data_IF_995681054127
#
_entry.id   IF_995681054127
#
_cell.length_a   1.000
_cell.length_b   1.000
_cell.length_c   1.000
_cell.angle_alpha   90.00
_cell.angle_beta   90.00
_cell.angle_gamma   90.00
#
_symmetry.space_group_name_H-M   'P 1'
#
loop_
_entity.id
_entity.type
_entity.pdbx_description
1 polymer ?
#
# COMPACT_ATOMS: atom_id res chain seq x y z
N UNK A 1 -82.57 -8.81 3.41
CA UNK A 1 -82.09 -10.45 3.82
C UNK A 1 -80.38 -10.40 2.88
N UNK A 2 -79.10 -10.17 3.49
CA UNK A 2 -78.77 -10.76 2.90
C UNK A 2 -77.74 -11.56 4.02
N UNK A 3 -77.71 -12.81 3.93
CA UNK A 3 -77.16 -13.85 5.08
C UNK A 3 -75.97 -14.63 3.99
N UNK A 4 -74.77 -14.51 4.94
CA UNK A 4 -73.93 -15.17 4.48
C UNK A 4 -72.66 -14.87 3.17
N UNK A 5 -71.61 -15.27 3.31
CA UNK A 5 -70.35 -15.71 4.38
C UNK A 5 -68.77 -15.58 3.64
N UNK A 6 -68.05 -14.81 4.25
CA UNK A 6 -67.22 -14.63 4.40
C UNK A 6 -65.76 -14.90 5.16
N UNK A 7 -65.83 -15.83 5.68
CA UNK A 7 -65.23 -15.93 7.56
C UNK A 7 -64.26 -17.31 7.31
N UNK A 8 -64.40 -17.85 6.56
CA UNK A 8 -63.47 -19.50 6.49
C UNK A 8 -61.70 -18.89 5.45
N UNK A 9 -61.75 -18.62 4.95
CA UNK A 9 -59.85 -18.38 4.72
C UNK A 9 -59.26 -17.71 4.87
N UNK A 10 -59.37 -17.13 6.15
CA UNK A 10 -58.40 -16.62 6.93
C UNK A 10 -57.43 -18.17 7.98
N UNK A 11 -58.83 -18.47 8.12
CA UNK A 11 -58.85 -19.66 9.51
C UNK A 11 -58.28 -20.92 8.97
N UNK A 12 -58.23 -21.57 7.84
CA UNK A 12 -57.63 -22.56 6.95
C UNK A 12 -56.49 -22.71 6.95
N UNK A 13 -56.00 -21.18 5.87
CA UNK A 13 -54.60 -20.69 5.82
C UNK A 13 -53.37 -20.73 6.97
N UNK A 14 -53.59 -20.15 7.99
CA UNK A 14 -53.20 -20.19 9.14
C UNK A 14 -53.11 -21.96 9.87
N UNK A 15 -54.06 -22.74 9.49
CA UNK A 15 -54.26 -24.01 10.40
C UNK A 15 -53.02 -24.75 8.90
N UNK A 16 -52.68 -24.63 8.31
CA UNK A 16 -52.11 -25.28 7.15
C UNK A 16 -50.00 -24.75 7.90
N UNK A 17 -49.74 -23.88 7.74
CA UNK A 17 -48.85 -23.57 8.33
C UNK A 17 -48.64 -24.05 9.72
N UNK A 18 -49.75 -23.89 10.94
CA UNK A 18 -49.03 -24.47 12.55
C UNK A 18 -49.40 -25.87 12.17
N UNK A 19 -49.74 -27.03 11.13
CA UNK A 19 -49.75 -27.98 10.91
C UNK A 19 -48.36 -28.56 10.41
N UNK A 20 -47.39 -27.90 9.17
CA UNK A 20 -45.94 -27.91 9.00
C UNK A 20 -45.27 -27.31 10.33
N UNK A 21 -45.32 -26.94 10.38
CA UNK A 21 -45.02 -26.16 12.29
C UNK A 21 -44.51 -27.16 13.17
N UNK A 22 -45.64 -27.84 13.44
CA UNK A 22 -45.94 -28.90 14.12
C UNK A 22 -45.01 -30.33 13.91
N UNK A 23 -44.87 -30.67 12.47
CA UNK A 23 -44.47 -31.61 12.27
C UNK A 23 -43.30 -31.39 12.15
N UNK A 24 -42.68 -29.97 12.05
CA UNK A 24 -41.01 -30.10 11.82
C UNK A 24 -40.77 -29.97 13.57
N UNK A 25 -41.33 -29.39 14.30
CA UNK A 25 -41.48 -29.46 15.80
C UNK A 25 -40.85 -30.97 16.13
N UNK A 26 -41.68 -32.12 15.84
CA UNK A 26 -41.52 -33.50 16.41
C UNK A 26 -40.16 -33.87 16.43
N UNK A 27 -39.18 -33.36 15.33
CA UNK A 27 -38.05 -33.76 15.26
C UNK A 27 -37.02 -32.95 15.68
N UNK A 28 -37.48 -31.93 16.63
CA UNK A 28 -36.37 -30.99 17.20
C UNK A 28 -35.67 -31.46 18.71
N UNK A 29 -34.60 -31.35 18.69
CA UNK A 29 -33.86 -31.38 20.03
C UNK A 29 -34.64 -31.03 21.56
N UNK A 30 -34.17 -31.80 22.13
CA UNK A 30 -34.38 -31.36 23.63
C UNK A 30 -34.17 -30.15 24.19
N UNK A 31 -34.63 -28.92 24.87
CA UNK A 31 -33.67 -27.94 25.06
C UNK A 31 -34.01 -27.04 23.98
N UNK A 32 -34.87 -26.67 22.65
CA UNK A 32 -34.29 -25.93 21.72
C UNK A 32 -35.00 -24.72 22.11
N UNK A 33 -34.76 -23.76 21.61
CA UNK A 33 -35.43 -22.06 22.28
C UNK A 33 -36.09 -21.71 21.05
N UNK A 34 -35.41 -21.85 19.90
CA UNK A 34 -35.89 -21.27 17.97
C UNK A 34 -36.41 -22.26 17.00
N UNK A 35 -37.13 -22.65 16.59
CA UNK A 35 -37.55 -22.86 15.12
C UNK A 35 -36.90 -21.95 14.26
N UNK A 36 -36.47 -21.50 13.19
CA UNK A 36 -36.35 -21.28 11.62
C UNK A 36 -36.70 -22.31 10.49
N UNK A 37 -37.75 -22.06 9.99
CA UNK A 37 -37.76 -22.62 8.68
C UNK A 37 -38.46 -21.96 7.30
N UNK A 38 -37.67 -22.24 6.55
CA UNK A 38 -38.03 -21.52 5.29
C UNK A 38 -38.15 -22.22 4.28
N UNK A 39 -39.07 -21.95 3.34
CA UNK A 39 -39.76 -22.21 2.33
C UNK A 39 -39.80 -21.87 0.81
N UNK A 40 -38.87 -22.04 0.18
CA UNK A 40 -38.74 -21.67 -1.43
C UNK A 40 -39.70 -22.03 -2.40
N UNK A 41 -40.67 -21.32 -3.02
CA UNK A 41 -42.04 -21.99 -3.71
C UNK A 41 -41.12 -21.93 -5.10
N UNK A 42 -40.09 -21.39 -5.37
CA UNK A 42 -39.45 -21.58 -6.62
C UNK A 42 -39.06 -23.14 -7.14
N UNK A 43 -38.30 -23.60 -6.00
CA UNK A 43 -37.90 -24.82 -6.11
C UNK A 43 -38.76 -26.18 -5.06
N UNK A 44 -39.68 -25.56 -4.09
CA UNK A 44 -40.46 -26.49 -3.53
C UNK A 44 -39.68 -26.45 -2.12
N UNK A 45 -38.60 -25.92 -2.10
CA UNK A 45 -37.49 -26.90 -1.08
C UNK A 45 -37.97 -25.87 0.38
N UNK A 46 -37.90 -26.90 1.58
CA UNK A 46 -37.97 -26.77 2.72
C UNK A 46 -36.46 -26.76 3.69
N UNK A 47 -36.22 -25.73 4.46
CA UNK A 47 -35.33 -25.86 5.41
C UNK A 47 -35.77 -25.48 6.68
N UNK A 48 -35.18 -26.08 7.55
CA UNK A 48 -35.49 -26.14 9.06
C UNK A 48 -34.45 -26.10 10.15
N UNK A 49 -33.78 -25.57 10.78
CA UNK A 49 -33.00 -25.21 11.65
C UNK A 49 -33.37 -24.78 13.21
N UNK A 50 -33.08 -25.98 14.24
CA UNK A 50 -33.36 -25.17 15.79
C UNK A 50 -32.18 -24.55 16.18
N UNK A 51 -32.51 -23.64 17.17
CA UNK A 51 -31.29 -23.04 17.61
C UNK A 51 -31.48 -23.54 18.92
N UNK A 52 -30.41 -24.10 20.17
CA UNK A 52 -30.69 -24.74 21.12
C UNK A 52 -30.55 -25.91 21.32
N UNK A 53 -30.32 -26.64 22.32
CA UNK A 53 -29.82 -28.15 22.46
C UNK A 53 -28.76 -28.47 23.67
N UNK A 54 -28.37 -29.77 24.01
CA UNK A 54 -27.25 -29.94 24.65
C UNK A 54 -26.08 -28.75 24.34
N UNK A 55 -25.50 -28.66 23.51
CA UNK A 55 -24.32 -28.12 22.70
C UNK A 55 -24.58 -26.63 22.76
N UNK A 56 -25.67 -26.16 22.51
CA UNK A 56 -25.93 -24.62 22.16
C UNK A 56 -25.84 -24.43 20.80
N UNK A 57 -26.11 -25.39 19.95
CA UNK A 57 -25.18 -24.99 18.26
C UNK A 57 -26.87 -24.56 17.78
N UNK A 58 -26.74 -24.08 16.20
CA UNK A 58 -27.67 -24.02 15.40
C UNK A 58 -27.94 -25.96 14.60
N UNK A 59 -29.02 -26.81 14.86
CA UNK A 59 -29.18 -28.26 14.52
C UNK A 59 -29.90 -28.17 13.28
N UNK A 60 -29.70 -28.70 12.13
CA UNK A 60 -30.33 -28.87 11.12
C UNK A 60 -31.60 -29.95 11.37
N UNK A 61 -32.78 -29.86 10.97
CA UNK A 61 -33.97 -30.72 11.19
C UNK A 61 -34.21 -31.51 9.96
N UNK A 62 -34.97 -32.77 10.35
CA UNK A 62 -35.09 -33.48 8.87
C UNK A 62 -36.32 -32.78 8.89
N UNK A 63 -36.77 -32.54 7.08
CA UNK A 63 -38.47 -31.81 7.35
C UNK A 63 -39.07 -33.19 6.74
N UNK A 64 -40.17 -33.19 6.96
CA UNK A 64 -41.12 -34.72 6.85
C UNK A 64 -41.60 -33.61 5.25
N UNK A 65 -42.38 -34.70 4.51
CA UNK A 65 -42.18 -34.55 3.29
C UNK A 65 -44.05 -34.05 3.27
N UNK A 66 -44.75 -34.52 4.26
CA UNK A 66 -45.91 -33.98 5.14
C UNK A 66 -46.05 -32.55 5.56
N UNK A 67 -44.90 -31.79 5.79
CA UNK A 67 -44.10 -30.23 5.65
C UNK A 67 -44.23 -29.21 4.58
N UNK A 68 -43.66 -30.38 3.51
CA UNK A 68 -43.61 -29.53 2.42
C UNK A 68 -44.91 -29.35 1.68
N UNK A 69 -45.76 -30.47 1.53
CA UNK A 69 -46.85 -30.67 1.20
C UNK A 69 -47.43 -29.61 1.90
N UNK A 70 -48.07 -29.57 2.96
CA UNK A 70 -48.42 -28.40 3.51
C UNK A 70 -48.26 -26.75 3.64
N UNK A 71 -46.60 -26.38 3.11
CA UNK A 71 -46.46 -25.12 2.87
C UNK A 71 -46.64 -24.81 1.48
N UNK A 72 -46.73 -26.30 0.81
CA UNK A 72 -46.62 -26.08 -0.82
C UNK A 72 -48.14 -25.52 -1.14
N UNK A 73 -49.34 -26.53 -0.46
CA UNK A 73 -50.51 -25.97 -0.49
C UNK A 73 -51.07 -24.93 0.02
N UNK A 74 -50.14 -24.52 1.35
CA UNK A 74 -50.00 -22.89 1.78
C UNK A 74 -49.83 -21.64 0.24
N UNK A 75 -49.06 -22.07 -0.31
CA UNK A 75 -48.52 -21.44 -1.34
C UNK A 75 -49.78 -21.34 -2.69
N UNK A 76 -50.19 -22.78 -2.94
CA UNK A 76 -51.06 -22.86 -3.86
C UNK A 76 -52.38 -21.48 -3.57
N UNK A 77 -53.29 -21.97 -2.57
CA UNK A 77 -53.90 -21.00 -1.59
C UNK A 77 -53.57 -19.42 -1.68
N UNK A 78 -52.15 -19.15 -1.25
CA UNK A 78 -51.92 -17.73 -1.54
C UNK A 78 -51.92 -17.08 -2.79
N UNK A 79 -51.73 -17.72 -3.81
CA UNK A 79 -51.40 -17.61 -5.43
C UNK A 79 -53.06 -17.37 -5.86
N UNK A 80 -53.89 -18.37 -5.30
CA UNK A 80 -55.43 -17.91 -5.91
C UNK A 80 -56.39 -17.11 -4.97
N UNK A 81 -55.69 -16.28 -3.87
CA UNK A 81 -55.81 -15.29 -3.27
C UNK A 81 -55.23 -14.08 -3.89
N UNK A 82 -54.60 -14.23 -4.61
CA UNK A 82 -53.60 -12.65 -5.42
C UNK A 82 -52.12 -13.02 -4.34
N UNK A 83 -51.60 -13.36 -3.51
CA UNK A 83 -50.40 -13.13 -2.83
C UNK A 83 -49.27 -13.74 -3.59
N UNK A 84 -48.51 -13.14 -4.22
CA UNK A 84 -47.27 -13.37 -5.12
C UNK A 84 -45.94 -13.41 -4.28
N UNK A 85 -45.32 -13.83 -3.06
CA UNK A 85 -44.48 -14.29 -2.64
C UNK A 85 -43.50 -15.58 -3.30
N UNK A 86 -42.31 -15.45 -2.80
CA UNK A 86 -41.17 -16.43 -3.31
C UNK A 86 -40.78 -16.84 -2.40
N UNK A 87 -40.53 -16.17 -1.14
CA UNK A 87 -40.44 -17.27 0.10
C UNK A 87 -40.80 -16.96 1.39
N UNK A 88 -41.18 -17.95 2.00
CA UNK A 88 -41.90 -17.43 3.34
C UNK A 88 -40.87 -18.51 4.26
N UNK A 89 -40.65 -17.72 5.42
CA UNK A 89 -39.57 -17.59 6.67
C UNK A 89 -40.62 -17.50 7.79
N UNK A 90 -40.56 -18.68 8.81
CA UNK A 90 -41.50 -19.38 9.93
C UNK A 90 -40.31 -19.41 10.65
N UNK A 91 -40.72 -18.26 11.97
CA UNK A 91 -40.19 -18.28 13.43
C UNK A 91 -40.77 -18.71 14.18
N UNK A 92 -40.59 -19.61 15.09
CA UNK A 92 -41.08 -20.60 16.01
C UNK A 92 -40.36 -20.11 17.85
N UNK A 93 -40.73 -19.83 18.76
CA UNK A 93 -40.13 -19.83 19.89
C UNK A 93 -40.39 -20.91 20.65
N UNK A 94 -39.82 -21.29 21.55
CA UNK A 94 -40.36 -22.31 22.42
C UNK A 94 -41.43 -21.73 23.57
N UNK A 95 -41.46 -20.60 23.52
CA UNK A 95 -42.65 -20.20 24.37
C UNK A 95 -44.35 -20.33 23.70
N UNK A 96 -44.37 -21.20 22.36
CA UNK A 96 -44.94 -21.24 21.46
C UNK A 96 -45.12 -19.61 20.21
N UNK A 97 -44.16 -18.61 20.55
CA UNK A 97 -44.91 -17.31 19.42
C UNK A 97 -44.61 -17.52 18.18
N UNK A 98 -45.25 -17.90 17.11
CA UNK A 98 -44.99 -18.23 15.77
C UNK A 98 -45.12 -16.53 15.04
N UNK A 99 -44.14 -16.34 13.87
CA UNK A 99 -43.97 -15.21 13.44
C UNK A 99 -43.20 -15.90 12.04
N UNK A 100 -44.09 -15.01 10.80
CA UNK A 100 -44.10 -15.33 9.56
C UNK A 100 -44.09 -13.75 8.72
N UNK A 101 -42.98 -14.35 8.09
CA UNK A 101 -42.73 -13.29 6.82
C UNK A 101 -42.74 -13.98 5.21
N UNK A 102 -43.26 -13.14 4.31
CA UNK A 102 -42.92 -13.42 3.02
C UNK A 102 -42.25 -12.11 2.55
N UNK A 103 -41.10 -12.76 1.55
CA UNK A 103 -40.36 -11.91 0.64
C UNK A 103 -41.06 -12.28 -0.44
N UNK A 104 -41.55 -10.96 -1.40
CA UNK A 104 -42.62 -10.70 -2.43
C UNK A 104 -40.88 -10.89 -3.56
N UNK A 105 -41.68 -11.61 -4.41
CA UNK A 105 -40.70 -11.81 -5.94
C UNK A 105 -40.22 -10.32 -6.33
N UNK A 106 -39.33 -9.98 -5.84
CA UNK A 106 -38.28 -8.41 -6.49
C UNK A 106 -37.49 -9.47 -7.94
N UNK A 107 -37.51 -8.90 -8.64
CA UNK A 107 -36.64 -9.29 -10.31
C UNK A 107 -35.49 -9.37 -9.74
N UNK A 108 -34.64 -10.65 -9.80
CA UNK A 108 -33.37 -11.13 -8.75
C UNK A 108 -32.03 -9.61 -9.80
N UNK A 109 -32.04 -8.67 -7.85
CA UNK A 109 -30.64 -8.30 -8.42
C UNK A 109 -29.85 -8.73 -8.79
N UNK A 110 -29.21 -9.20 -10.15
CA UNK A 110 -27.84 -9.83 -11.00
C UNK A 110 -26.80 -9.13 -9.55
N UNK A 111 -26.68 -10.55 -8.90
CA UNK A 111 -24.98 -10.08 -7.81
C UNK A 111 -24.10 -9.62 -8.97
N UNK A 112 -23.78 -9.71 -9.90
CA UNK A 112 -22.74 -9.59 -10.95
C UNK A 112 -22.41 -8.01 -11.37
N UNK A 113 -23.62 -7.14 -11.34
CA UNK A 113 -23.53 -5.64 -11.82
C UNK A 113 -22.68 -5.51 -10.30
N UNK A 114 -23.16 -5.30 -8.95
CA UNK A 114 -22.46 -4.82 -8.09
C UNK A 114 -21.05 -5.47 -7.61
N UNK A 115 -20.47 -6.48 -8.20
CA UNK A 115 -19.44 -7.35 -7.96
C UNK A 115 -18.68 -6.64 -9.06
N UNK A 116 -19.33 -6.17 -9.78
CA UNK A 116 -18.21 -5.89 -11.20
C UNK A 116 -17.61 -4.10 -10.58
N UNK A 117 -18.92 -3.89 -10.40
CA UNK A 117 -18.32 -2.38 -9.75
C UNK A 117 -18.12 -1.90 -8.87
N UNK A 118 -17.37 -2.90 -7.89
CA UNK A 118 -16.58 -3.14 -6.97
C UNK A 118 -15.41 -3.94 -6.97
N UNK A 119 -15.02 -4.96 -8.16
CA UNK A 119 -13.86 -5.67 -9.16
C UNK A 119 -13.31 -4.13 -9.62
N UNK A 120 -13.93 -3.45 -10.57
CA UNK A 120 -13.74 -2.20 -11.15
C UNK A 120 -13.06 -0.86 -10.17
N UNK A 121 -13.74 -0.61 -8.79
CA UNK A 121 -12.92 0.33 -7.77
C UNK A 121 -11.85 -0.33 -6.95
N UNK A 122 -12.05 -1.46 -7.04
CA UNK A 122 -10.82 -2.14 -6.31
C UNK A 122 -9.69 -2.32 -7.28
N UNK A 123 -9.91 -2.39 -8.52
CA UNK A 123 -8.80 -2.43 -9.39
C UNK A 123 -8.33 -1.29 -9.44
N UNK A 124 -9.23 -0.26 -9.36
CA UNK A 124 -8.74 1.25 -9.81
C UNK A 124 -8.17 1.65 -8.68
N UNK A 125 -8.21 1.27 -6.96
CA UNK A 125 -7.52 1.54 -6.06
C UNK A 125 -6.66 0.82 -6.16
N UNK A 126 -6.13 -0.27 -6.60
CA UNK A 126 -5.03 -1.35 -6.54
C UNK A 126 -3.88 -0.55 -7.34
N UNK A 127 -4.28 -0.05 -8.97
CA UNK A 127 -3.65 0.97 -9.30
C UNK A 127 -3.07 2.33 -9.38
N UNK A 128 -4.14 2.58 -8.21
CA UNK A 128 -3.75 3.82 -8.04
C UNK A 128 -2.60 3.92 -6.84
N UNK A 129 -2.96 2.78 -5.73
CA UNK A 129 -2.27 3.02 -4.88
C UNK A 129 -0.46 2.11 -5.38
N UNK A 130 -0.88 1.25 -6.37
CA UNK A 130 0.48 1.03 -7.13
C UNK A 130 1.54 2.26 -7.62
N UNK A 131 0.60 3.27 -8.60
CA UNK A 131 1.35 4.65 -8.61
C UNK A 131 1.88 5.08 -7.80
N UNK A 132 1.40 5.40 -6.59
CA UNK A 132 1.72 6.52 -5.55
C UNK A 132 3.00 5.68 -4.76
N UNK A 133 2.75 4.28 -4.63
CA UNK A 133 4.02 3.41 -4.56
C UNK A 133 4.76 3.59 -5.51
N UNK A 134 5.29 3.58 -6.97
CA UNK A 134 5.96 3.58 -7.58
C UNK A 134 6.71 4.72 -7.45
N UNK A 135 6.12 5.56 -7.86
CA UNK A 135 6.48 7.22 -7.44
C UNK A 135 6.99 7.70 -6.17
N UNK A 136 6.15 7.54 -5.36
CA UNK A 136 6.69 7.53 -3.68
C UNK A 136 7.89 6.98 -3.55
N UNK A 137 8.17 5.69 -4.04
CA UNK A 137 9.45 5.03 -3.65
C UNK A 137 10.13 5.15 -4.29
N UNK A 138 9.97 5.79 -5.19
CA UNK A 138 11.00 6.52 -6.49
C UNK A 138 11.73 8.23 -5.45
N UNK A 139 10.39 8.59 -4.71
CA UNK A 139 10.73 9.63 -4.50
C UNK A 139 11.03 10.46 -2.81
N UNK A 140 10.89 9.16 -2.18
CA UNK A 140 11.04 8.84 -0.71
C UNK A 140 12.87 8.71 -0.50
N UNK A 141 13.17 9.80 -1.21
CA UNK A 141 14.46 9.91 -0.53
C UNK A 141 14.43 9.67 1.26
N UNK A 142 14.83 8.92 1.73
CA UNK A 142 15.14 8.81 3.38
C UNK A 142 14.72 10.10 4.39
N UNK A 143 13.37 10.70 5.09
CA UNK A 143 13.73 11.26 5.50
C UNK A 143 14.93 11.90 6.26
N UNK A 144 15.85 13.24 5.86
CA UNK A 144 16.92 13.13 6.81
C UNK A 144 16.57 13.84 7.78
N UNK A 145 16.37 13.37 9.06
CA UNK A 145 16.20 13.76 10.11
C UNK A 145 17.04 14.61 9.94
N UNK A 146 16.57 16.06 10.46
CA UNK A 146 16.86 17.29 10.74
C UNK A 146 18.08 17.60 10.92
N UNK A 147 19.22 17.21 10.03
CA UNK A 147 20.55 17.31 10.44
C UNK A 147 21.26 18.98 11.50
N UNK A 148 20.69 18.79 12.73
CA UNK A 148 21.01 19.69 13.81
C UNK A 148 22.09 20.53 12.98
N UNK A 149 22.43 21.28 12.41
CA UNK A 149 23.37 21.89 11.69
C UNK A 149 24.94 21.72 12.69
N UNK A 150 25.19 21.03 13.80
CA UNK A 150 26.64 20.30 14.10
C UNK A 150 27.84 21.07 13.27
N UNK A 151 27.88 22.21 13.82
CA UNK A 151 29.08 23.04 12.83
C UNK A 151 30.32 22.04 12.94
N UNK A 152 30.29 22.32 11.21
CA UNK A 152 31.59 20.82 10.94
C UNK A 152 32.72 20.93 11.66
N UNK A 153 33.39 19.58 11.82
CA UNK A 153 34.95 19.58 12.84
C UNK A 153 35.75 20.61 12.30
N UNK A 154 37.02 21.23 12.85
CA UNK A 154 37.80 21.98 12.57
C UNK A 154 38.52 21.46 11.45
N UNK A 155 39.10 20.27 11.41
CA UNK A 155 39.73 19.96 10.56
C UNK A 155 38.70 19.47 9.10
N UNK A 156 37.63 19.42 9.44
CA UNK A 156 36.96 19.21 7.88
C UNK A 156 37.03 20.32 7.32
N UNK A 157 37.10 21.58 7.92
CA UNK A 157 36.62 22.69 7.51
C UNK A 157 38.52 23.23 7.31
N UNK A 158 39.15 23.18 7.73
CA UNK A 158 40.78 23.03 7.28
C UNK A 158 40.80 22.18 5.80
N UNK A 159 40.48 21.17 5.70
CA UNK A 159 40.55 20.14 4.99
C UNK A 159 39.80 21.24 3.72
N UNK A 160 38.25 21.37 3.41
CA UNK A 160 37.91 22.27 2.41
C UNK A 160 38.50 23.61 2.56
N UNK A 161 38.88 24.57 3.20
CA UNK A 161 39.59 25.35 3.03
C UNK A 161 41.20 24.98 1.90
N UNK A 162 41.96 23.78 2.04
CA UNK A 162 42.65 23.22 1.34
C UNK A 162 42.01 22.75 -0.19
N UNK A 163 40.91 22.48 -0.17
CA UNK A 163 40.49 21.74 -1.57
C UNK A 163 40.13 23.40 -2.31
N UNK A 164 39.92 24.46 -1.46
CA UNK A 164 39.45 25.49 -2.16
C UNK A 164 39.96 26.32 -2.97
N UNK A 165 41.50 26.04 -2.23
CA UNK A 165 43.13 26.83 -2.81
C UNK A 165 43.46 26.14 -3.86
N UNK A 166 43.22 24.65 -3.60
CA UNK A 166 43.72 23.65 -5.01
C UNK A 166 42.71 23.46 -6.12
N UNK A 167 42.06 23.62 -6.40
CA UNK A 167 40.75 23.75 -7.41
C UNK A 167 40.94 24.88 -7.89
N UNK A 168 40.69 26.09 -7.43
CA UNK A 168 41.28 27.39 -7.34
C UNK A 168 42.78 27.69 -8.28
N UNK A 169 43.96 26.90 -8.27
CA UNK A 169 45.00 26.79 -8.10
C UNK A 169 44.52 26.02 -9.62
N UNK A 170 44.23 25.01 -9.91
CA UNK A 170 43.93 24.05 -10.90
C UNK A 170 43.18 24.90 -12.37
N UNK A 171 41.89 25.61 -11.64
CA UNK A 171 41.18 26.20 -12.62
C UNK A 171 41.93 27.90 -13.50
N UNK A 172 42.92 27.98 -12.59
CA UNK A 172 43.84 29.15 -13.00
C UNK A 172 45.25 28.00 -13.81
N UNK A 173 45.09 26.90 -13.78
CA UNK A 173 46.65 26.19 -14.47
C UNK A 173 47.91 26.34 -13.25
N UNK A 174 47.79 26.47 -12.21
CA UNK A 174 48.53 27.37 -11.59
C UNK A 174 49.56 25.58 -11.14
N UNK A 175 49.77 24.90 -11.46
CA UNK A 175 50.26 23.75 -11.41
C UNK A 175 51.55 23.45 -10.05
N UNK A 176 52.34 25.13 -10.39
CA UNK A 176 53.23 25.51 -9.23
C UNK A 176 52.72 25.47 -7.64
N UNK A 177 51.40 26.25 -7.70
CA UNK A 177 50.57 26.32 -6.51
C UNK A 177 50.09 24.78 -6.04
N UNK A 178 49.72 23.80 -7.05
CA UNK A 178 49.21 22.66 -6.68
C UNK A 178 50.25 21.73 -5.97
N UNK A 179 51.56 22.11 -6.96
CA UNK A 179 52.55 20.83 -5.98
C UNK A 179 53.14 21.35 -4.60
N UNK A 180 52.69 22.76 -4.55
CA UNK A 180 53.17 22.90 -2.78
C UNK A 180 51.19 22.97 -1.86
N UNK A 181 50.59 22.57 -2.91
CA UNK A 181 49.23 22.07 -1.72
C UNK A 181 49.81 20.38 -1.51
N UNK A 182 50.42 20.08 -2.80
CA UNK A 182 50.71 18.62 -2.48
C UNK A 182 51.63 18.32 -1.28
N UNK A 183 51.36 16.64 -1.03
CA UNK A 183 52.30 16.10 0.22
C UNK A 183 53.55 15.71 -0.34
N UNK A 184 54.52 15.34 0.48
CA UNK A 184 55.84 15.06 0.18
C UNK A 184 55.52 13.94 -0.70
N UNK A 185 54.81 12.98 -0.37
CA UNK A 185 55.14 11.36 -1.04
C UNK A 185 53.60 11.01 -1.43
N UNK A 186 53.19 12.09 -2.56
CA UNK A 186 51.80 11.92 -3.70
C UNK A 186 52.00 10.47 -4.12
N UNK A 187 50.84 10.38 -4.20
CA UNK A 187 50.09 9.12 -5.53
C UNK A 187 50.48 9.34 -6.52
N UNK A 188 50.49 8.18 -7.78
CA UNK A 188 50.70 8.89 -9.24
C UNK A 188 49.62 9.60 -9.72
N UNK A 189 48.73 9.12 -9.30
CA UNK A 189 46.83 9.83 -9.45
C UNK A 189 47.39 10.95 -9.59
N UNK A 190 47.53 11.65 -8.40
CA UNK A 190 47.78 13.18 -8.31
C UNK A 190 49.08 13.74 -8.53
N UNK A 191 50.03 13.14 -9.32
CA UNK A 191 51.13 13.41 -9.59
C UNK A 191 50.91 13.64 -11.59
N UNK A 192 49.99 12.38 -11.62
CA UNK A 192 49.41 12.59 -13.36
C UNK A 192 48.30 13.83 -13.07
N UNK A 193 47.62 13.68 -12.58
CA UNK A 193 46.77 14.79 -12.56
C UNK A 193 47.00 16.92 -12.51
N UNK A 194 48.46 16.95 -11.48
CA UNK A 194 49.03 18.31 -11.58
C UNK A 194 49.96 18.23 -12.69
N UNK A 195 50.62 17.07 -13.55
CA UNK A 195 51.08 17.35 -14.92
C UNK A 195 49.96 17.90 -16.11
N UNK A 196 49.00 16.79 -15.85
CA UNK A 196 47.90 17.39 -16.79
C UNK A 196 47.25 18.64 -16.69
N UNK A 197 47.42 19.58 -15.76
CA UNK A 197 47.21 20.90 -15.46
C UNK A 197 48.53 21.71 -16.39
N UNK A 198 49.84 20.82 -15.72
CA UNK A 198 50.73 21.27 -15.97
C UNK A 198 51.02 21.90 -17.65
N UNK A 199 50.57 20.86 -18.30
CA UNK A 199 50.55 20.23 -19.74
C UNK A 199 49.41 21.28 -20.34
N UNK A 200 48.82 21.32 -19.92
CA UNK A 200 47.05 21.45 -20.74
C UNK A 200 46.13 22.52 -20.15
N UNK A 201 46.42 22.86 -18.94
CA UNK A 201 45.43 23.75 -18.47
C UNK A 201 44.42 23.13 -17.82
N UNK A 202 43.20 23.98 -17.85
CA UNK A 202 41.88 23.64 -17.56
C UNK A 202 41.16 23.92 -18.93
N UNK A 203 41.09 22.57 -19.65
CA UNK A 203 40.56 23.34 -21.13
C UNK A 203 39.10 22.53 -21.23
N UNK A 204 38.37 21.91 -20.36
CA UNK A 204 37.44 20.94 -20.22
C UNK A 204 36.24 21.74 -19.56
N UNK A 205 36.42 22.18 -18.05
CA UNK A 205 35.77 23.15 -17.49
C UNK A 205 36.13 23.72 -16.50
N UNK A 206 35.42 24.56 -15.82
CA UNK A 206 36.41 24.83 -14.56
C UNK A 206 35.46 24.43 -12.94
N UNK A 207 36.40 23.88 -12.03
CA UNK A 207 35.96 23.30 -10.87
C UNK A 207 35.74 23.90 -9.51
N UNK A 208 34.36 23.75 -9.24
CA UNK A 208 33.92 24.74 -7.92
C UNK A 208 33.36 24.07 -7.08
N UNK A 209 33.95 23.95 -5.75
CA UNK A 209 34.03 22.80 -4.71
C UNK A 209 32.48 23.49 -4.02
N UNK A 210 31.38 22.83 -3.92
CA UNK A 210 30.31 23.39 -3.14
C UNK A 210 30.04 23.02 -1.49
N UNK A 211 30.28 21.69 -1.80
CA UNK A 211 30.23 20.74 0.11
C UNK A 211 31.06 19.94 0.08
N UNK A 212 31.69 19.74 1.25
CA UNK A 212 31.97 18.51 1.89
C UNK A 212 30.92 17.72 2.28
N UNK A 213 30.48 16.41 1.57
CA UNK A 213 29.86 15.50 1.57
C UNK A 213 30.31 14.58 2.41
N UNK A 214 31.30 13.65 2.52
CA UNK A 214 31.76 12.95 3.49
C UNK A 214 33.22 13.29 4.15
N UNK A 215 33.39 12.93 5.07
CA UNK A 215 34.71 12.95 5.83
C UNK A 215 35.04 12.26 7.02
N UNK A 216 36.20 11.74 6.50
CA UNK A 216 37.14 10.73 7.58
C UNK A 216 38.56 11.28 8.03
N UNK A 217 38.51 11.37 9.11
CA UNK A 217 39.73 11.44 9.95
C UNK A 217 40.11 10.48 10.72
N UNK A 218 41.65 10.00 10.60
CA UNK A 218 41.87 9.14 11.12
C UNK A 218 43.51 9.46 12.34
N UNK A 219 43.38 10.82 12.13
CA UNK A 219 44.68 11.43 12.95
C UNK A 219 45.93 12.10 11.99
N UNK A 220 46.39 11.19 11.24
CA UNK A 220 47.62 11.32 10.53
C UNK A 220 47.09 11.43 8.64
N UNK A 221 45.63 11.15 8.01
CA UNK A 221 45.03 11.56 6.99
C UNK A 221 43.76 12.36 7.59
N UNK A 222 43.03 12.82 6.69
CA UNK A 222 42.04 13.31 6.41
C UNK A 222 41.58 12.52 4.55
N UNK A 223 40.70 11.73 4.64
CA UNK A 223 39.63 11.68 3.32
C UNK A 223 38.49 12.17 3.67
N UNK A 224 37.92 12.56 1.86
CA UNK A 224 37.13 13.81 1.83
C UNK A 224 36.40 13.32 0.79
N UNK A 225 35.04 13.29 0.73
CA UNK A 225 34.07 13.22 -0.77
C UNK A 225 33.82 14.61 -0.93
N UNK A 226 33.94 15.26 -1.98
CA UNK A 226 33.56 16.79 -2.41
C UNK A 226 32.75 16.81 -3.21
N UNK A 227 31.35 17.25 -3.11
CA UNK A 227 30.62 17.98 -4.35
C UNK A 227 31.43 19.18 -5.30
N UNK A 228 31.42 18.76 -6.17
CA UNK A 228 31.96 20.36 -7.05
C UNK A 228 30.81 20.52 -7.96
N UNK A 229 30.83 21.47 -8.70
CA UNK A 229 30.06 22.27 -10.00
C UNK A 229 30.95 22.32 -11.32
N UNK A 230 30.99 21.84 -12.13
CA UNK A 230 31.59 22.32 -13.56
C UNK A 230 30.92 23.45 -13.82
N UNK A 231 31.66 24.56 -14.56
CA UNK A 231 31.38 25.51 -15.44
C UNK A 231 32.03 25.09 -16.51
N UNK A 232 30.97 24.32 -17.72
CA UNK A 232 31.65 23.58 -19.19
C UNK A 232 32.68 24.69 -19.53
N UNK A 233 33.57 24.63 -20.71
CA UNK A 233 34.23 25.33 -21.29
C UNK A 233 34.27 24.35 -22.62
N UNK A 234 33.90 23.04 -23.05
CA UNK A 234 34.05 22.54 -24.27
C UNK A 234 32.65 21.72 -24.41
N UNK A 235 32.46 21.52 -25.36
CA UNK A 235 30.83 21.07 -25.92
C UNK A 235 30.58 19.87 -25.23
N UNK A 236 31.73 18.82 -25.04
CA UNK A 236 31.50 18.25 -24.02
C UNK A 236 31.05 17.76 -23.05
N UNK A 237 31.70 18.53 -22.06
CA UNK A 237 31.64 18.95 -20.89
C UNK A 237 30.07 19.92 -20.43
N UNK A 238 29.72 20.26 -21.63
CA UNK A 238 28.35 21.08 -21.37
C UNK A 238 27.57 20.10 -21.37
N UNK A 239 27.46 18.98 -22.34
CA UNK A 239 26.62 17.72 -22.12
C UNK A 239 26.43 17.07 -20.90
N UNK A 240 27.75 16.54 -20.56
CA UNK A 240 27.82 16.16 -18.99
C UNK A 240 27.22 17.11 -18.11
N UNK A 241 27.31 18.12 -17.71
CA UNK A 241 26.31 19.09 -17.00
C UNK A 241 25.35 19.05 -17.06
N UNK A 242 24.89 19.18 -18.30
CA UNK A 242 23.67 19.38 -19.11
C UNK A 242 22.94 17.71 -18.13
N UNK A 243 23.28 16.48 -18.55
CA UNK A 243 23.04 15.51 -17.66
C UNK A 243 23.07 15.83 -16.05
N UNK A 244 24.07 16.11 -15.45
CA UNK A 244 24.13 16.03 -14.44
C UNK A 244 22.73 16.89 -13.28
N UNK A 245 22.24 17.91 -14.27
CA UNK A 245 21.74 19.08 -13.40
C UNK A 245 20.40 17.96 -13.52
N UNK A 246 20.08 17.36 -14.29
CA UNK A 246 18.91 16.02 -13.96
C UNK A 246 18.68 15.53 -12.99
N UNK A 247 20.24 15.52 -12.30
CA UNK A 247 19.92 14.67 -11.13
C UNK A 247 20.37 15.19 -9.93
N UNK A 248 20.60 16.79 -9.94
CA UNK A 248 20.83 18.20 -8.84
C UNK A 248 22.11 18.53 -9.58
N UNK A 249 23.17 18.07 -10.49
CA UNK A 249 24.47 19.23 -10.91
C UNK A 249 25.30 19.35 -10.23
N UNK A 250 25.79 18.28 -9.57
CA UNK A 250 26.86 18.05 -8.75
C UNK A 250 27.98 16.66 -9.42
N UNK A 251 28.87 17.43 -9.20
CA UNK A 251 29.49 16.20 -9.68
C UNK A 251 30.53 15.58 -8.45
N UNK A 252 31.51 14.59 -7.85
CA UNK A 252 31.68 14.32 -6.80
C UNK A 252 33.12 13.63 -7.03
N UNK A 253 34.43 14.25 -5.93
CA UNK A 253 35.46 14.23 -6.53
C UNK A 253 36.14 13.58 -5.11
N UNK A 254 36.61 12.26 -4.94
CA UNK A 254 37.19 12.10 -3.27
C UNK A 254 38.66 12.19 -3.15
N UNK A 255 39.53 12.79 -2.09
CA UNK A 255 40.74 13.35 -1.91
C UNK A 255 41.07 12.97 -0.90
N UNK A 256 42.45 12.24 -0.76
CA UNK A 256 43.15 12.12 0.51
C UNK A 256 43.91 13.41 0.54
N UNK A 257 43.94 14.05 2.41
CA UNK A 257 45.03 14.62 2.52
C UNK A 257 46.18 14.21 3.58
N UNK A 258 47.51 14.25 3.67
CA UNK A 258 47.77 14.24 5.16
C UNK A 258 48.33 15.26 5.55
N UNK A 259 48.43 14.74 7.30
CA UNK A 259 48.77 16.12 7.93
C UNK A 259 50.51 16.26 7.74
N UNK A 260 51.39 17.51 7.37
CA UNK A 260 52.54 17.12 7.59
C UNK A 260 53.03 18.00 8.31
N UNK A 261 53.43 18.28 9.18
CA UNK A 261 53.56 19.14 10.44
C UNK A 261 53.03 20.25 10.70
N UNK A 262 51.20 20.03 10.43
CA UNK A 262 50.40 20.25 11.25
C UNK A 262 49.33 21.02 10.15
N UNK A 263 50.00 20.89 9.11
CA UNK A 263 49.78 21.88 7.05
C UNK A 263 48.82 20.26 6.59
N UNK A 264 47.13 19.95 6.45
CA UNK A 264 47.15 19.10 5.61
C UNK A 264 47.54 20.07 3.88
N UNK A 265 48.07 18.28 3.28
CA UNK A 265 48.57 18.46 2.19
C UNK A 265 47.77 17.24 1.36
N UNK A 266 47.98 17.68 0.29
CA UNK A 266 47.03 16.61 -0.89
C UNK A 266 47.83 15.39 -1.49
N UNK A 267 47.77 14.17 -0.95
CA UNK A 267 48.18 13.01 -1.61
C UNK A 267 47.45 12.41 -2.70
N UNK A 268 46.31 11.93 -2.38
CA UNK A 268 45.75 11.34 -3.54
C UNK A 268 44.54 12.09 -3.98
N UNK A 269 43.81 11.33 -5.17
CA UNK A 269 42.93 12.58 -5.90
C UNK A 269 42.01 11.35 -7.04
N UNK A 270 40.79 11.86 -6.86
CA UNK A 270 39.41 10.43 -8.00
C UNK A 270 38.53 11.21 -8.49
N UNK A 271 38.63 11.44 -9.52
CA UNK A 271 37.35 12.56 -10.53
C UNK A 271 36.67 11.43 -10.68
#
# INVERSE_FOLDING_TARGET
MNVGTAGGGAVDHRRLVEQAVALVLGEAPPGWTRLNIAFDAASSEVTAVADGGADGGAVPLAVPSQAVEALSEYHREAVSSGSLWRRLSIDCGSDGTLSMRKDAATPGVSRRWPQRVLAAITLACLVAAAVVFAVGWRRSEPPRIGVLAVPPPPRAKAAFAVLEQWYAAEDQGDAALMRQLACAHPTQSLVDWINTIAYYGQDQGLIFPDALTQFRDNGSTVWVKVAVRIRPIDDRMKREVEEAQTRGGFFFETVTLADEGGALKVCDGQR
#
